data_IF_541291663195
#
_entry.id   IF_541291663195
#
_cell.length_a   1.000
_cell.length_b   1.000
_cell.length_c   1.000
_cell.angle_alpha   90.00
_cell.angle_beta   90.00
_cell.angle_gamma   90.00
#
_symmetry.space_group_name_H-M   'P 1'
#
loop_
_entity.id
_entity.type
_entity.pdbx_description
1 polymer ?
#
# COMPACT_ATOMS: atom_id res chain seq x y z
N UNK A 1 9.33 -1.35 6.50
CA UNK A 1 8.91 -1.19 5.77
C UNK A 1 10.56 -0.10 4.71
N UNK A 2 11.46 -0.38 3.59
CA UNK A 2 12.16 0.26 3.29
C UNK A 2 12.71 0.72 1.65
N UNK A 3 11.56 1.10 1.22
CA UNK A 3 11.76 1.60 0.02
C UNK A 3 11.01 3.47 -0.12
N UNK A 4 11.31 3.90 0.13
CA UNK A 4 10.91 5.89 0.05
C UNK A 4 11.81 6.86 0.44
N UNK A 5 11.98 6.97 -0.39
CA UNK A 5 12.70 8.47 -0.60
C UNK A 5 13.98 9.12 0.62
N UNK A 6 15.12 8.42 0.77
CA UNK A 6 15.95 8.65 1.31
C UNK A 6 16.91 10.77 0.56
N UNK A 7 16.58 10.97 -0.22
CA UNK A 7 16.59 11.52 -0.71
C UNK A 7 17.81 11.46 -1.97
N UNK A 8 17.97 10.19 -2.72
CA UNK A 8 18.64 9.92 -3.38
C UNK A 8 18.00 10.24 -4.41
N UNK A 9 19.28 11.05 -5.57
CA UNK A 9 19.03 11.26 -6.81
C UNK A 9 19.84 10.54 -7.90
N UNK A 10 19.30 10.19 -9.29
CA UNK A 10 19.83 9.65 -10.13
C UNK A 10 20.24 10.34 -11.57
N UNK A 11 21.54 10.34 -12.06
CA UNK A 11 21.50 10.79 -13.72
C UNK A 11 22.42 10.19 -14.49
N UNK A 12 21.26 9.91 -15.34
CA UNK A 12 21.57 8.41 -16.33
C UNK A 12 22.51 9.60 -17.17
N UNK A 13 23.55 8.93 -18.35
CA UNK A 13 24.06 9.34 -19.29
C UNK A 13 23.75 8.31 -20.52
N UNK A 14 24.08 8.77 -21.66
CA UNK A 14 23.66 8.41 -22.63
C UNK A 14 24.69 7.11 -23.25
N UNK A 15 25.57 6.68 -22.42
CA UNK A 15 26.56 5.67 -22.67
C UNK A 15 26.41 4.75 -21.51
N UNK A 16 25.14 4.89 -20.98
CA UNK A 16 24.56 3.78 -19.98
C UNK A 16 25.30 4.12 -18.35
N UNK A 17 25.97 4.82 -18.27
CA UNK A 17 26.54 5.44 -17.42
C UNK A 17 25.77 5.82 -16.37
N UNK A 18 25.29 5.19 -14.84
CA UNK A 18 24.14 6.02 -13.81
C UNK A 18 25.17 6.44 -12.83
N UNK A 19 24.99 7.71 -12.73
CA UNK A 19 25.63 8.67 -11.33
C UNK A 19 24.36 8.48 -10.13
N UNK A 20 24.49 8.17 -9.06
CA UNK A 20 24.04 8.33 -7.75
C UNK A 20 24.48 9.07 -6.91
N UNK A 21 23.55 10.02 -6.71
CA UNK A 21 23.90 11.23 -5.46
C UNK A 21 22.96 10.48 -4.31
N UNK A 22 23.98 10.50 -3.39
CA UNK A 22 23.45 9.99 -1.83
C UNK A 22 23.02 11.19 -1.30
N UNK A 23 21.94 10.94 -0.26
CA UNK A 23 21.52 12.31 0.57
C UNK A 23 22.56 13.27 1.44
N UNK A 24 23.70 12.37 1.97
CA UNK A 24 25.08 12.77 2.05
C UNK A 24 25.73 12.96 1.82
N UNK A 25 25.37 13.54 0.27
CA UNK A 25 26.58 14.72 -0.68
C UNK A 25 27.62 13.49 -1.18
N UNK A 26 27.16 12.12 -0.87
CA UNK A 26 28.00 11.03 -1.75
C UNK A 26 27.79 10.85 -3.31
N UNK A 27 28.67 10.57 -4.16
CA UNK A 27 28.39 10.25 -5.42
C UNK A 27 29.12 9.26 -5.84
N UNK A 28 28.09 8.31 -6.17
CA UNK A 28 28.71 6.70 -6.56
C UNK A 28 28.47 7.20 -8.04
N UNK A 29 29.31 6.38 -9.03
CA UNK A 29 29.19 5.90 -10.44
C UNK A 29 29.07 4.27 -10.88
N UNK A 30 28.37 4.29 -11.56
CA UNK A 30 27.85 2.60 -11.95
C UNK A 30 27.70 2.32 -13.48
N UNK A 31 28.75 1.43 -14.25
CA UNK A 31 28.85 1.01 -15.43
C UNK A 31 28.41 -0.23 -15.84
N UNK A 32 27.12 -0.15 -16.58
CA UNK A 32 27.12 -1.84 -16.92
C UNK A 32 28.06 -2.37 -17.07
N UNK A 33 28.55 -4.04 -16.66
CA UNK A 33 29.16 -4.78 -16.74
C UNK A 33 29.43 -5.00 -18.40
N UNK A 34 28.40 -4.93 -18.75
CA UNK A 34 28.28 -5.32 -20.57
C UNK A 34 29.07 -4.11 -21.30
N UNK A 35 29.65 -2.95 -20.70
CA UNK A 35 30.40 -2.39 -21.35
C UNK A 35 31.47 -2.88 -21.44
N UNK A 36 32.42 -3.92 -20.66
CA UNK A 36 33.27 -4.60 -20.97
C UNK A 36 33.17 -5.93 -22.16
N UNK A 37 31.88 -6.29 -22.15
CA UNK A 37 31.57 -7.30 -23.59
C UNK A 37 31.26 -7.28 -24.38
N UNK A 38 31.16 -5.86 -24.58
CA UNK A 38 29.99 -5.42 -26.14
C UNK A 38 30.19 -3.93 -26.12
N UNK A 39 31.72 -3.05 -25.83
CA UNK A 39 31.53 -2.15 -26.28
C UNK A 39 30.92 -1.07 -27.35
N UNK A 40 30.53 -1.71 -28.26
CA UNK A 40 30.11 -0.95 -29.19
C UNK A 40 28.86 -1.20 -29.07
N UNK A 41 28.06 -1.77 -28.47
CA UNK A 41 26.64 -1.69 -27.83
C UNK A 41 26.45 -0.85 -27.10
N UNK A 42 27.21 -0.17 -26.18
CA UNK A 42 27.59 0.36 -25.37
C UNK A 42 27.32 1.98 -25.74
N UNK A 43 28.16 2.49 -26.96
CA UNK A 43 28.04 3.16 -27.53
C UNK A 43 26.97 3.94 -27.68
N UNK A 44 26.69 5.24 -27.52
CA UNK A 44 25.31 6.13 -28.53
C UNK A 44 25.35 5.65 -29.25
N UNK A 45 24.61 5.46 -30.35
CA UNK A 45 23.76 5.53 -31.29
C UNK A 45 24.24 6.94 -32.26
N UNK A 46 23.37 7.77 -31.53
CA UNK A 46 23.28 9.22 -32.29
C UNK A 46 23.41 9.70 -31.13
N UNK A 47 23.63 11.39 -31.07
CA UNK A 47 23.46 12.35 -29.99
C UNK A 47 21.99 12.45 -29.32
N UNK A 48 21.56 12.12 -28.54
CA UNK A 48 20.15 12.06 -27.69
C UNK A 48 20.31 13.77 -27.33
N UNK A 49 19.13 14.12 -28.48
CA UNK A 49 18.82 15.63 -27.62
C UNK A 49 17.83 15.77 -26.68
N UNK A 50 18.26 15.48 -25.19
CA UNK A 50 17.26 15.37 -24.73
C UNK A 50 16.25 16.90 -24.76
N UNK A 51 14.78 16.91 -25.12
CA UNK A 51 14.48 18.11 -24.59
C UNK A 51 14.30 18.65 -23.69
N UNK A 52 14.49 20.03 -23.50
CA UNK A 52 14.23 20.73 -22.43
C UNK A 52 12.98 20.67 -21.54
N UNK A 53 12.45 19.60 -20.78
CA UNK A 53 11.30 19.26 -19.93
C UNK A 53 10.36 20.49 -19.95
N UNK A 54 9.38 20.66 -21.24
CA UNK A 54 8.57 21.46 -21.70
C UNK A 54 7.81 21.52 -19.77
N UNK A 55 7.57 22.81 -19.22
CA UNK A 55 6.85 22.77 -18.01
C UNK A 55 5.46 22.16 -18.60
N UNK A 56 5.21 21.00 -17.46
CA UNK A 56 3.65 20.64 -18.00
C UNK A 56 2.50 22.12 -18.27
N UNK A 57 2.35 22.01 -19.12
CA UNK A 57 1.24 22.90 -19.85
C UNK A 57 -0.09 22.01 -19.38
N UNK A 58 -0.33 23.11 -18.91
CA UNK A 58 -1.83 22.40 -17.89
C UNK A 58 -2.78 21.90 -18.88
N UNK A 59 -2.70 20.79 -19.40
CA UNK A 59 -3.62 20.51 -19.91
C UNK A 59 -3.88 18.69 -19.68
N UNK A 60 -5.44 18.61 -18.77
CA UNK A 60 -5.72 17.57 -18.18
C UNK A 60 -5.64 16.32 -18.99
N UNK A 61 -4.31 15.55 -19.55
CA UNK A 61 -4.09 14.80 -20.28
C UNK A 61 -4.74 13.16 -19.84
N UNK A 62 -4.95 13.60 -18.13
CA UNK A 62 -5.18 12.71 -17.62
C UNK A 62 -6.80 12.22 -17.26
N UNK A 63 -7.84 12.97 -18.13
CA UNK A 63 -8.95 12.50 -17.97
C UNK A 63 -9.94 11.88 -18.15
N UNK A 64 -9.09 10.53 -18.80
CA UNK A 64 -9.17 9.29 -19.23
C UNK A 64 -9.49 8.36 -18.60
N UNK A 65 -8.96 8.30 -16.76
CA UNK A 65 -8.73 7.48 -16.10
C UNK A 65 -9.47 8.14 -14.61
N UNK A 66 -10.15 6.91 -14.70
CA UNK A 66 -11.16 7.26 -13.24
C UNK A 66 -10.33 7.29 -12.27
N UNK A 67 -10.96 8.86 -11.57
CA UNK A 67 -10.82 9.10 -10.28
C UNK A 67 -11.03 8.14 -8.98
N UNK A 68 -10.29 8.43 -8.14
CA UNK A 68 -10.20 7.34 -6.98
C UNK A 68 -11.74 8.30 -6.32
N UNK A 69 -12.83 7.43 -6.08
CA UNK A 69 -13.73 8.19 -5.28
C UNK A 69 -13.99 8.33 -3.57
N UNK A 70 -13.01 7.23 -3.28
CA UNK A 70 -12.75 7.72 -1.79
C UNK A 70 -11.27 7.84 -1.63
N UNK A 71 -11.07 8.50 -0.71
CA UNK A 71 -9.84 8.28 -0.10
C UNK A 71 -9.13 6.93 0.89
N UNK A 72 -7.67 6.90 0.52
CA UNK A 72 -7.15 5.59 1.27
C UNK A 72 -7.69 5.46 2.83
N UNK A 73 -7.47 6.76 3.28
CA UNK A 73 -8.25 6.84 4.89
C UNK A 73 -9.56 6.52 5.34
N UNK A 74 -10.23 6.81 3.85
CA UNK A 74 -11.63 6.66 4.57
C UNK A 74 -11.89 5.12 4.18
N UNK A 75 -11.29 4.61 2.88
CA UNK A 75 -11.89 3.09 2.65
C UNK A 75 -11.15 1.85 3.89
N UNK A 76 -9.92 2.73 4.61
CA UNK A 76 -9.12 1.84 5.57
C UNK A 76 -10.26 2.33 6.84
N UNK A 77 -11.13 2.92 7.41
CA UNK A 77 -11.96 2.99 8.03
C UNK A 77 -13.04 2.24 7.97
N UNK A 78 -13.51 2.33 6.85
CA UNK A 78 -14.60 1.51 6.15
C UNK A 78 -14.30 -0.22 6.73
N UNK A 79 -13.30 -0.44 6.11
CA UNK A 79 -12.75 -2.21 6.22
C UNK A 79 -12.77 -2.30 7.34
N UNK A 80 -12.21 -1.66 8.35
CA UNK A 80 -11.71 -1.71 9.92
C UNK A 80 -13.56 -1.72 10.79
N UNK A 81 -14.43 -0.77 9.89
CA UNK A 81 -15.98 -1.04 10.77
C UNK A 81 -16.09 -1.35 10.50
N UNK A 82 -16.26 -2.46 9.16
CA UNK A 82 -17.12 -3.62 9.04
C UNK A 82 -16.37 -5.14 9.69
N UNK A 83 -15.54 -4.88 9.61
CA UNK A 83 -14.55 -6.27 10.60
C UNK A 83 -14.93 -5.97 12.05
N UNK A 84 -14.99 -4.89 12.68
CA UNK A 84 -15.20 -4.79 14.06
C UNK A 84 -16.77 -5.23 14.19
N UNK A 85 -17.86 -4.62 13.35
CA UNK A 85 -18.91 -5.01 13.19
C UNK A 85 -19.43 -6.79 13.03
N UNK A 86 -18.49 -7.28 12.11
CA UNK A 86 -18.73 -8.56 12.25
C UNK A 86 -18.37 -9.31 13.51
N UNK A 87 -16.85 -8.74 14.22
CA UNK A 87 -16.41 -9.29 15.35
C UNK A 87 -17.30 -9.16 16.57
N UNK A 88 -18.51 -8.08 16.47
CA UNK A 88 -19.26 -8.04 17.50
C UNK A 88 -20.04 -9.08 17.45
N UNK A 89 -20.48 -9.36 16.04
CA UNK A 89 -21.86 -10.27 15.65
C UNK A 89 -21.63 -11.74 16.23
N UNK A 90 -20.10 -12.19 15.68
CA UNK A 90 -19.34 -13.54 16.45
C UNK A 90 -19.53 -13.77 18.02
N UNK A 91 -18.88 -12.71 18.42
CA UNK A 91 -18.94 -12.54 19.53
C UNK A 91 -20.56 -12.80 20.55
N UNK A 92 -21.30 -11.89 20.31
CA UNK A 92 -22.66 -12.26 20.58
C UNK A 92 -22.98 -13.53 20.32
N UNK A 93 -22.88 -14.16 19.20
CA UNK A 93 -23.18 -15.55 18.77
C UNK A 93 -22.53 -16.36 20.11
N UNK A 94 -21.20 -16.53 20.07
CA UNK A 94 -20.40 -17.41 21.43
C UNK A 94 -21.20 -16.70 22.41
N UNK A 95 -21.87 -15.69 22.86
CA UNK A 95 -22.44 -15.51 24.18
C UNK A 95 -23.51 -16.05 24.44
N UNK A 96 -24.57 -16.29 23.31
CA UNK A 96 -25.75 -16.74 23.19
C UNK A 96 -25.65 -18.01 23.47
N UNK A 97 -24.72 -19.04 22.87
CA UNK A 97 -24.21 -20.42 22.61
C UNK A 97 -23.79 -20.64 23.89
N UNK A 98 -22.67 -19.73 24.78
CA UNK A 98 -22.36 -19.96 26.49
C UNK A 98 -23.40 -20.12 27.34
N UNK A 99 -24.21 -18.94 27.01
CA UNK A 99 -25.31 -18.86 28.01
C UNK A 99 -26.30 -20.21 27.70
N UNK A 100 -26.70 -20.56 26.15
CA UNK A 100 -27.39 -22.02 26.38
C UNK A 100 -26.84 -23.18 26.79
N UNK A 101 -25.55 -23.33 27.07
CA UNK A 101 -24.94 -24.10 27.72
C UNK A 101 -25.03 -23.79 29.34
N UNK A 102 -24.89 -22.99 29.71
CA UNK A 102 -24.97 -22.20 31.39
C UNK A 102 -26.22 -22.50 32.01
N UNK A 103 -27.21 -22.05 31.20
CA UNK A 103 -28.31 -21.77 31.93
C UNK A 103 -29.33 -22.87 31.52
N UNK A 104 -29.07 -23.99 30.76
CA UNK A 104 -29.79 -24.74 30.16
C UNK A 104 -30.91 -24.96 29.48
N UNK A 105 -31.67 -25.29 28.87
CA UNK A 105 -32.70 -25.04 27.83
C UNK A 105 -34.13 -25.47 28.74
N UNK A 106 -34.15 -24.76 30.31
CA UNK A 106 -35.08 -24.78 30.89
C UNK A 106 -35.97 -23.90 30.84
N UNK A 107 -37.67 -23.92 29.99
CA UNK A 107 -38.83 -22.92 29.82
C UNK A 107 -38.82 -23.11 31.63
N UNK A 108 -39.10 -21.72 32.35
CA UNK A 108 -39.07 -21.62 33.61
C UNK A 108 -40.31 -22.45 33.51
N UNK A 109 -40.62 -23.35 34.38
CA UNK A 109 -41.94 -24.03 34.79
C UNK A 109 -42.87 -23.23 35.43
N UNK A 110 -43.78 -22.94 35.05
CA UNK A 110 -44.79 -21.87 35.89
C UNK A 110 -45.23 -22.02 37.16
N UNK A 111 -45.08 -23.78 37.69
CA UNK A 111 -45.44 -23.98 38.67
C UNK A 111 -44.31 -23.83 40.19
N UNK A 112 -43.42 -23.49 39.46
CA UNK A 112 -41.72 -23.00 40.44
C UNK A 112 -42.23 -21.83 41.33
N UNK A 113 -42.81 -21.27 42.45
CA UNK A 113 -42.82 -20.62 43.43
C UNK A 113 -41.75 -20.56 43.74
N UNK A 114 -41.27 -19.02 44.52
CA UNK A 114 -40.41 -18.25 44.22
C UNK A 114 -40.20 -19.47 45.97
N UNK A 115 -38.57 -19.53 45.85
CA UNK A 115 -37.98 -20.12 46.96
C UNK A 115 -38.18 -19.69 48.54
N UNK A 116 -38.22 -20.03 49.38
CA UNK A 116 -38.29 -19.67 50.62
C UNK A 116 -37.11 -18.85 51.30
N UNK A 117 -37.04 -17.82 51.86
CA UNK A 117 -36.53 -17.02 52.33
C UNK A 117 -34.85 -17.40 52.23
#
# INVERSE_FOLDING_TARGET
MLKTFGGWKDRQLPDGTVIWAAPSGHTYVTTPGSALLFPRLCAPTAPVVVPKKAGIAGGDRNAKMPRRRRTRAQSGAAAIARERAHNRAMRQEKRRDAYAYLLGNAEPNPDDGPPPF
#
